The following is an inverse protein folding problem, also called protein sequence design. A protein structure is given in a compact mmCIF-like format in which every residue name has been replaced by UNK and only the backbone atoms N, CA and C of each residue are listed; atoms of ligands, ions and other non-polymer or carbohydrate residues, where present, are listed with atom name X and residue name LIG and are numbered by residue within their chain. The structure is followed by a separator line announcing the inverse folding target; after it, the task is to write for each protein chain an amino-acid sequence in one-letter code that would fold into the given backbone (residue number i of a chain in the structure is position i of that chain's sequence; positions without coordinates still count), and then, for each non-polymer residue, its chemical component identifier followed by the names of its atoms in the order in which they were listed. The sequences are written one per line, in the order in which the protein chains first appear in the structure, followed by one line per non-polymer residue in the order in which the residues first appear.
data_IF_185313934204
#
_entry.id   IF_185313934204
#
_cell.length_a   1.000
_cell.length_b   1.000
_cell.length_c   1.000
_cell.angle_alpha   90.00
_cell.angle_beta   90.00
_cell.angle_gamma   90.00
#
_symmetry.space_group_name_H-M   'P 1'
#
loop_
_entity.id
_entity.type
_entity.pdbx_description
1 polymer ?
#
# COMPACT_ATOMS: atom_id res chain seq x y z
N UNK A 1 -20.29 56.75 36.84
CA UNK A 1 -20.73 55.52 36.99
C UNK A 1 -21.23 54.77 35.83
N UNK A 2 -22.61 55.26 35.16
CA UNK A 2 -22.68 54.71 33.88
C UNK A 2 -21.55 54.45 33.13
N UNK A 3 -21.36 55.55 32.51
CA UNK A 3 -19.83 55.30 31.58
C UNK A 3 -18.72 54.09 31.62
N UNK A 4 -18.68 54.03 32.74
CA UNK A 4 -17.84 53.02 33.33
C UNK A 4 -18.11 51.94 33.05
N UNK A 5 -19.32 51.59 33.31
CA UNK A 5 -20.02 50.68 33.25
C UNK A 5 -20.50 50.02 32.13
N UNK A 6 -20.93 50.86 31.15
CA UNK A 6 -21.06 50.94 29.39
C UNK A 6 -19.63 49.87 28.73
N UNK A 7 -18.89 50.82 29.53
CA UNK A 7 -17.16 50.59 28.31
C UNK A 7 -16.93 48.99 29.11
N UNK A 8 -16.96 48.85 30.66
CA UNK A 8 -16.91 47.47 31.23
C UNK A 8 -17.62 46.01 30.16
N UNK A 9 -18.89 46.43 30.02
CA UNK A 9 -19.89 45.44 28.85
C UNK A 9 -19.00 45.14 27.88
N UNK A 10 -19.14 46.74 27.10
CA UNK A 10 -18.78 46.76 25.85
C UNK A 10 -17.09 45.36 25.60
N UNK A 11 -16.40 45.95 26.39
CA UNK A 11 -15.34 44.91 26.81
C UNK A 11 -15.19 43.64 26.96
N UNK A 12 -16.15 42.95 27.79
CA UNK A 12 -16.70 41.94 28.05
C UNK A 12 -17.65 41.11 27.10
N UNK A 13 -18.40 42.02 26.06
CA UNK A 13 -18.87 41.35 24.45
C UNK A 13 -17.94 41.53 23.96
N UNK A 14 -16.78 41.76 23.80
CA UNK A 14 -15.76 42.05 22.70
C UNK A 14 -14.92 40.96 22.91
N UNK A 15 -14.77 40.19 24.45
CA UNK A 15 -14.02 39.23 24.87
C UNK A 15 -14.59 38.13 24.32
N UNK A 16 -15.79 37.91 24.85
CA UNK A 16 -16.99 36.65 24.21
C UNK A 16 -16.89 36.36 22.70
N UNK A 17 -17.37 38.04 22.04
CA UNK A 17 -16.81 37.49 20.43
C UNK A 17 -15.53 37.24 20.24
N UNK A 18 -14.25 37.73 20.91
CA UNK A 18 -13.08 36.96 20.32
C UNK A 18 -13.20 35.90 20.75
N UNK A 19 -13.28 34.88 21.58
CA UNK A 19 -13.20 33.71 21.87
C UNK A 19 -14.47 32.83 21.20
N UNK A 20 -15.11 33.40 21.16
CA UNK A 20 -15.86 32.50 20.09
C UNK A 20 -15.32 32.31 19.04
N UNK A 21 -15.08 33.31 18.18
CA UNK A 21 -13.89 33.40 16.67
C UNK A 21 -13.07 32.24 17.10
N UNK A 22 -11.87 32.15 18.03
CA UNK A 22 -10.93 31.54 18.58
C UNK A 22 -11.39 30.09 18.30
N UNK A 23 -12.87 29.64 19.12
CA UNK A 23 -13.07 28.69 19.16
C UNK A 23 -13.87 28.15 17.49
N UNK A 24 -14.37 28.94 17.08
CA UNK A 24 -14.72 28.28 15.58
C UNK A 24 -13.69 28.57 14.80
N UNK A 25 -12.18 29.10 15.11
CA UNK A 25 -11.06 28.95 13.71
C UNK A 25 -10.47 28.01 14.39
N UNK A 26 -10.48 27.50 16.00
CA UNK A 26 -9.82 26.08 16.10
C UNK A 26 -10.61 24.96 15.93
N UNK A 27 -11.86 24.86 15.80
CA UNK A 27 -12.53 23.73 15.13
C UNK A 27 -12.69 23.65 13.73
N UNK A 28 -12.21 24.84 12.69
CA UNK A 28 -11.81 24.62 11.59
C UNK A 28 -10.64 23.76 11.24
N UNK A 29 -9.62 24.99 12.18
CA UNK A 29 -7.99 23.74 11.71
C UNK A 29 -8.52 22.26 12.31
N UNK A 30 -9.02 22.00 13.34
CA UNK A 30 -9.28 20.68 13.69
C UNK A 30 -9.91 20.05 12.01
N UNK A 31 -10.59 20.55 12.19
CA UNK A 31 -11.76 19.66 10.91
C UNK A 31 -10.75 19.30 9.66
N UNK A 32 -9.85 20.65 8.96
CA UNK A 32 -9.32 20.56 8.03
C UNK A 32 -7.97 19.61 8.11
N UNK A 33 -7.26 19.57 9.17
CA UNK A 33 -5.39 19.37 9.10
C UNK A 33 -5.92 17.41 10.23
N UNK A 34 -6.87 17.50 10.72
CA UNK A 34 -7.44 16.12 11.76
C UNK A 34 -8.73 15.14 10.98
N UNK A 35 -9.44 15.88 10.61
CA UNK A 35 -10.90 14.79 10.09
C UNK A 35 -10.86 14.86 8.13
N UNK A 36 -10.31 16.25 7.41
CA UNK A 36 -10.79 16.15 6.59
C UNK A 36 -9.20 15.74 6.36
N UNK A 37 -9.88 14.15 4.91
CA UNK A 37 -9.07 13.85 4.24
C UNK A 37 -9.51 13.32 2.68
N UNK A 38 -8.81 14.78 2.08
CA UNK A 38 -8.90 14.88 0.91
C UNK A 38 -8.57 13.77 -0.26
N UNK A 39 -9.13 12.90 -0.84
CA UNK A 39 -8.95 11.66 -1.80
C UNK A 39 -8.41 12.04 -3.12
N UNK A 40 -8.53 13.37 -3.22
CA UNK A 40 -8.22 13.90 -4.79
C UNK A 40 -8.60 13.23 -5.93
N UNK A 41 -8.49 14.15 -6.86
CA UNK A 41 -8.88 13.73 -8.14
C UNK A 41 -7.62 12.99 -9.09
N UNK A 42 -7.70 12.26 -10.35
CA UNK A 42 -6.73 12.02 -11.13
C UNK A 42 -5.97 11.51 -10.94
N UNK A 43 -4.69 11.11 -11.86
CA UNK A 43 -3.66 9.97 -11.28
C UNK A 43 -2.66 10.38 -10.16
N UNK A 44 -2.15 9.39 -10.03
CA UNK A 44 -1.23 9.29 -8.42
C UNK A 44 0.15 8.68 -8.96
N UNK A 45 0.80 8.75 -8.13
CA UNK A 45 1.84 8.41 -8.01
C UNK A 45 3.12 8.59 -9.42
N UNK A 46 4.46 8.02 -9.35
CA UNK A 46 5.41 8.55 -9.81
C UNK A 46 4.89 8.29 -12.02
N UNK A 47 5.53 9.17 -12.86
CA UNK A 47 5.94 8.74 -13.85
C UNK A 47 6.52 7.08 -14.28
N UNK A 48 5.64 6.45 -15.20
CA UNK A 48 6.14 5.59 -15.93
C UNK A 48 6.73 5.75 -17.33
N UNK A 49 8.17 5.24 -17.70
CA UNK A 49 8.42 5.64 -19.00
C UNK A 49 7.81 5.11 -19.97
N UNK A 50 7.29 5.79 -20.73
CA UNK A 50 6.05 5.35 -21.87
C UNK A 50 7.16 4.57 -22.86
N UNK A 51 8.63 5.17 -22.96
CA UNK A 51 9.24 4.17 -24.00
C UNK A 51 9.70 3.04 -23.63
N UNK A 52 9.64 2.28 -22.33
CA UNK A 52 9.87 1.17 -22.51
C UNK A 52 8.48 0.53 -22.82
N UNK A 53 7.64 1.13 -23.43
CA UNK A 53 6.41 -0.01 -24.09
C UNK A 53 5.96 0.49 -25.30
N UNK A 54 7.16 1.00 -26.05
CA UNK A 54 7.21 0.93 -27.67
C UNK A 54 7.02 -0.25 -28.42
N UNK A 55 7.58 -1.49 -27.67
CA UNK A 55 7.63 -2.90 -28.34
C UNK A 55 7.66 -3.76 -27.19
N UNK A 56 7.39 -5.18 -27.71
CA UNK A 56 7.67 -5.86 -27.01
C UNK A 56 8.46 -6.77 -26.21
N UNK A 57 8.27 -6.91 -25.20
CA UNK A 57 9.57 -7.06 -24.17
C UNK A 57 9.59 -8.52 -24.00
N UNK A 58 8.48 -9.45 -24.33
CA UNK A 58 8.80 -10.89 -24.83
C UNK A 58 8.31 -11.52 -26.25
N UNK A 59 8.40 -12.42 -26.59
CA UNK A 59 7.81 -13.21 -27.52
C UNK A 59 6.87 -14.62 -26.98
N UNK A 60 7.72 -14.81 -26.05
CA UNK A 60 7.09 -16.32 -24.78
C UNK A 60 6.23 -16.23 -24.32
N UNK A 61 5.33 -17.14 -24.56
CA UNK A 61 4.04 -16.82 -23.46
C UNK A 61 4.18 -16.53 -21.99
N UNK A 62 3.83 -16.00 -21.59
CA UNK A 62 3.53 -14.88 -20.03
C UNK A 62 2.82 -15.31 -19.32
N UNK A 63 2.90 -15.23 -17.97
CA UNK A 63 1.77 -15.14 -17.14
C UNK A 63 1.70 -14.53 -15.84
N UNK A 64 0.69 -13.42 -15.79
CA UNK A 64 1.10 -13.00 -14.28
C UNK A 64 0.26 -13.16 -13.37
N UNK A 65 0.77 -13.86 -12.31
CA UNK A 65 0.08 -14.28 -11.15
C UNK A 65 -0.10 -13.16 -10.03
N UNK A 66 -1.42 -12.64 -9.90
CA UNK A 66 -1.51 -12.16 -8.59
C UNK A 66 -1.26 -12.90 -7.12
N UNK A 67 -1.21 -12.49 -5.91
CA UNK A 67 -0.92 -13.68 -4.91
C UNK A 67 -1.07 -12.46 -3.17
N UNK A 68 -1.32 -12.66 -2.82
CA UNK A 68 -1.24 -12.24 -1.29
C UNK A 68 -2.97 -11.85 -0.89
N UNK A 69 -2.82 -10.76 -0.11
CA UNK A 69 -4.00 -9.72 0.72
C UNK A 69 -5.18 -9.26 -0.17
N UNK A 70 -5.70 -8.65 0.75
CA UNK A 70 -6.81 -7.23 -0.45
C UNK A 70 -6.07 -6.88 -1.32
N UNK A 71 -5.03 -6.25 -1.36
CA UNK A 71 -4.21 -5.09 -2.13
C UNK A 71 -3.73 -5.44 -3.33
N UNK A 72 -3.85 -6.94 -3.60
CA UNK A 72 -3.65 -7.61 -4.59
C UNK A 72 -4.66 -8.11 -5.68
N UNK A 73 -5.59 -8.21 -4.32
CA UNK A 73 -6.96 -8.81 -5.01
C UNK A 73 -7.99 -7.25 -4.88
N UNK A 74 -7.56 -6.29 -5.07
CA UNK A 74 -8.15 -5.16 -5.30
C UNK A 74 -9.33 -4.56 -4.94
N UNK A 75 -9.25 -5.04 -3.45
CA UNK A 75 -10.42 -4.80 -2.58
C UNK A 75 -11.04 -3.46 -2.59
N UNK A 76 -12.41 -2.77 -2.38
CA UNK A 76 -13.00 -1.27 -2.58
C UNK A 76 -12.62 -0.91 -3.71
N UNK A 77 -12.32 -1.48 -4.74
CA UNK A 77 -12.58 -1.30 -6.47
C UNK A 77 -13.59 -2.42 -7.09
N UNK A 78 -13.58 -2.10 -9.00
CA UNK A 78 -13.99 -2.90 -9.41
C UNK A 78 -12.69 -3.74 -9.92
N UNK A 79 -12.44 -4.92 -10.60
CA UNK A 79 -11.51 -5.69 -10.71
C UNK A 79 -10.57 -5.25 -11.92
N UNK A 80 -10.57 -4.14 -12.42
CA UNK A 80 -10.37 -3.38 -13.51
C UNK A 80 -9.81 -2.25 -13.17
N UNK A 81 -9.93 -2.04 -11.66
CA UNK A 81 -9.01 -1.02 -11.11
C UNK A 81 -8.62 -1.07 -9.89
N UNK A 82 -8.50 -2.35 -9.91
CA UNK A 82 -7.01 -2.68 -8.79
C UNK A 82 -6.10 -2.68 -9.05
N UNK A 83 -4.41 -2.52 -9.00
CA UNK A 83 -3.66 -2.46 -9.46
C UNK A 83 -3.08 -3.63 -9.97
N UNK A 84 -3.90 -4.71 -9.74
CA UNK A 84 -3.30 -6.10 -10.45
C UNK A 84 -4.06 -5.71 -11.91
N UNK A 85 -5.28 -5.58 -12.02
CA UNK A 85 -6.02 -5.61 -13.32
C UNK A 85 -5.71 -4.27 -14.53
N UNK A 86 -5.34 -3.58 -13.39
CA UNK A 86 -4.63 -2.26 -14.42
C UNK A 86 -2.85 -2.37 -14.95
N UNK A 87 -2.29 -3.67 -14.15
CA UNK A 87 -1.03 -4.01 -14.69
C UNK A 87 -1.70 -4.87 -16.49
N UNK A 88 -2.73 -5.46 -15.83
CA UNK A 88 -2.63 -6.48 -16.59
C UNK A 88 -3.30 -5.61 -18.35
N UNK A 89 -4.36 -4.52 -18.32
CA UNK A 89 -4.98 -4.38 -18.90
C UNK A 89 -5.47 -2.91 -18.39
N UNK A 90 -5.34 -2.08 -19.18
CA UNK A 90 -5.64 -0.63 -19.03
C UNK A 90 -7.35 -0.63 -19.17
N UNK A 91 -7.91 -0.51 -18.02
CA UNK A 91 -9.58 0.31 -17.67
C UNK A 91 -10.14 1.18 -19.44
N UNK A 92 -11.25 1.07 -19.43
CA UNK A 92 -11.67 1.63 -20.52
C UNK A 92 -11.39 3.43 -20.12
N UNK A 93 -11.76 3.80 -18.83
CA UNK A 93 -11.21 5.15 -18.54
C UNK A 93 -10.04 5.42 -17.97
N UNK A 94 -8.59 4.80 -18.52
CA UNK A 94 -7.81 4.63 -18.23
C UNK A 94 -6.93 6.37 -18.12
N UNK A 95 -6.62 6.75 -17.50
CA UNK A 95 -6.19 7.92 -16.95
C UNK A 95 -5.04 8.25 -18.57
N UNK A 96 -5.30 9.37 -19.07
CA UNK A 96 -4.60 10.20 -20.41
C UNK A 96 -3.28 9.55 -20.72
N UNK A 97 -2.21 9.64 -19.50
CA UNK A 97 -0.50 9.12 -19.15
C UNK A 97 -0.01 8.08 -18.66
N UNK A 98 -1.35 6.97 -18.64
CA UNK A 98 -1.42 5.70 -18.22
C UNK A 98 -1.74 5.20 -19.85
N UNK A 99 -2.37 5.49 -20.73
CA UNK A 99 -3.22 5.03 -21.40
C UNK A 99 -2.08 4.10 -23.47
N UNK A 100 -2.44 2.62 -23.22
CA UNK A 100 -1.21 1.74 -23.77
C UNK A 100 0.20 1.59 -22.89
N UNK A 101 -0.32 1.77 -21.56
CA UNK A 101 1.15 1.43 -20.57
C UNK A 101 0.51 0.36 -19.88
N UNK A 102 0.44 -0.82 -19.97
CA UNK A 102 0.40 -2.08 -19.28
C UNK A 102 0.83 -3.29 -20.10
N UNK A 103 0.54 -3.95 -19.50
CA UNK A 103 1.89 -5.90 -19.83
C UNK A 103 1.45 -6.54 -20.84
N UNK A 104 -0.23 -6.02 -21.68
CA UNK A 104 -0.89 -6.74 -22.47
C UNK A 104 -0.21 -6.04 -23.81
N UNK A 105 0.10 -4.58 -23.41
CA UNK A 105 0.92 -3.90 -25.14
C UNK A 105 2.05 -4.27 -25.29
N UNK A 106 3.14 -5.12 -24.04
CA UNK A 106 4.13 -5.25 -25.07
C UNK A 106 4.54 -7.30 -24.57
N UNK A 107 3.28 -7.57 -24.85
CA UNK A 107 3.48 -9.10 -23.75
C UNK A 107 2.21 -9.86 -25.03
N UNK A 108 2.44 -10.01 -26.05
CA UNK A 108 1.54 -11.01 -27.25
C UNK A 108 0.96 -11.93 -27.02
N UNK A 109 1.48 -12.89 -25.89
CA UNK A 109 1.34 -14.35 -25.52
C UNK A 109 0.89 -14.47 -24.22
N UNK A 110 0.07 -13.19 -23.63
CA UNK A 110 -0.56 -12.87 -22.09
C UNK A 110 -1.34 -13.58 -21.64
N UNK A 111 -1.39 -14.17 -20.27
CA UNK A 111 -2.20 -14.55 -19.69
C UNK A 111 -2.02 -14.19 -18.28
N UNK A 112 -3.12 -13.80 -17.91
CA UNK A 112 -3.55 -13.38 -16.10
C UNK A 112 -3.93 -14.45 -14.94
N UNK A 113 -3.75 -14.27 -13.90
CA UNK A 113 -4.13 -15.87 -12.63
C UNK A 113 -4.05 -14.62 -11.58
N UNK A 114 -5.06 -14.29 -10.88
CA UNK A 114 -4.61 -13.95 -9.90
C UNK A 114 -5.55 -14.82 -8.52
N UNK A 115 -4.52 -14.80 -7.66
CA UNK A 115 -4.57 -15.78 -6.65
C UNK A 115 -5.27 -15.32 -5.43
N UNK A 116 -4.87 -14.10 -5.29
CA UNK A 116 -5.07 -13.47 -3.86
C UNK A 116 -6.35 -13.52 -3.24
N UNK A 117 -6.70 -13.61 -1.81
CA UNK A 117 -7.47 -13.47 -1.40
C UNK A 117 -7.52 -12.52 -0.18
N UNK A 118 -8.54 -11.66 -0.21
CA UNK A 118 -8.67 -10.59 0.76
C UNK A 118 -8.58 -10.93 2.42
N UNK A 119 -8.15 -10.15 3.25
CA UNK A 119 -7.83 -10.91 5.09
C UNK A 119 -7.41 -12.10 4.78
N UNK A 120 -6.58 -12.33 3.97
CA UNK A 120 -5.56 -13.08 4.09
C UNK A 120 -3.92 -13.18 5.03
N UNK A 121 -3.73 -13.53 5.77
CA UNK A 121 -2.26 -13.98 6.54
C UNK A 121 -1.11 -14.29 5.58
N UNK A 122 -0.04 -14.06 5.87
CA UNK A 122 1.40 -14.63 5.59
C UNK A 122 1.10 -16.07 6.06
N UNK A 123 0.67 -16.70 6.86
CA UNK A 123 0.54 -18.04 7.11
C UNK A 123 -0.56 -18.71 5.87
N UNK A 124 -1.94 -18.15 5.69
CA UNK A 124 -2.42 -18.80 4.88
C UNK A 124 -1.58 -18.39 3.65
N UNK A 125 -1.35 -17.42 3.13
CA UNK A 125 -0.19 -17.73 1.58
C UNK A 125 0.32 -19.15 1.26
N UNK A 126 1.08 -19.70 2.37
CA UNK A 126 1.67 -20.81 1.93
C UNK A 126 0.76 -22.07 1.57
N UNK A 127 -0.61 -22.02 2.31
CA UNK A 127 -1.59 -23.07 1.68
C UNK A 127 -2.01 -22.48 0.37
N UNK A 128 -2.40 -21.35 0.01
CA UNK A 128 -2.64 -20.81 -1.09
C UNK A 128 -1.88 -20.57 -2.34
N UNK A 129 -1.05 -20.37 -2.01
CA UNK A 129 0.50 -21.32 -3.13
C UNK A 129 0.19 -22.37 -3.21
N UNK A 130 0.66 -23.09 -2.43
CA UNK A 130 0.41 -24.87 -2.74
C UNK A 130 -0.46 -25.59 -3.16
N UNK A 131 -2.04 -24.80 -3.08
CA UNK A 131 -2.88 -25.65 -3.77
C UNK A 131 -3.40 -24.70 -4.66
N UNK A 132 -3.33 -23.50 -5.18
CA UNK A 132 -3.82 -22.86 -5.72
C UNK A 132 -3.05 -22.47 -7.36
N UNK A 133 -2.16 -22.47 -7.10
CA UNK A 133 -1.03 -21.82 -8.31
C UNK A 133 -0.05 -23.35 -8.82
N UNK A 134 -0.81 -23.92 -9.88
CA UNK A 134 -0.58 -24.92 -10.53
C UNK A 134 0.72 -25.18 -11.30
N UNK A 135 2.37 -25.89 -11.39
CA UNK A 135 2.74 -26.19 -12.06
C UNK A 135 2.76 -25.47 -13.89
N UNK A 136 3.48 -24.62 -13.87
CA UNK A 136 3.01 -23.94 -15.41
C UNK A 136 4.31 -25.22 -16.42
N UNK A 137 4.36 -24.53 -17.45
CA UNK A 137 4.57 -25.36 -18.74
C UNK A 137 6.11 -24.55 -18.95
N UNK A 138 7.14 -25.35 -19.25
CA UNK A 138 8.74 -24.95 -19.15
C UNK A 138 8.75 -23.63 -20.04
N UNK A 139 7.85 -24.03 -21.03
CA UNK A 139 7.83 -22.46 -22.32
C UNK A 139 7.51 -21.25 -21.96
N UNK A 140 6.39 -21.06 -20.17
CA UNK A 140 5.71 -19.84 -19.83
C UNK A 140 6.87 -19.18 -18.99
N UNK A 141 7.03 -18.14 -19.03
CA UNK A 141 7.60 -17.33 -18.17
C UNK A 141 6.53 -16.67 -16.79
N UNK A 142 6.42 -16.66 -15.82
CA UNK A 142 6.05 -15.83 -14.45
C UNK A 142 6.23 -14.53 -13.89
N UNK A 143 5.21 -13.77 -14.42
CA UNK A 143 5.66 -12.28 -14.10
C UNK A 143 4.65 -12.46 -12.22
N UNK A 144 5.57 -12.46 -11.54
CA UNK A 144 4.49 -12.48 -9.99
C UNK A 144 4.12 -11.37 -9.11
N UNK A 145 3.68 -10.60 -8.73
CA UNK A 145 3.03 -9.96 -7.68
C UNK A 145 2.55 -10.26 -6.95
N UNK A 146 2.75 -9.82 -5.66
CA UNK A 146 2.76 -10.07 -4.52
C UNK A 146 2.77 -9.24 -3.21
N UNK A 147 1.95 -9.20 -2.21
CA UNK A 147 1.73 -8.06 -1.30
C UNK A 147 1.52 -8.92 -0.12
N UNK A 148 2.16 -8.94 0.79
CA UNK A 148 2.08 -9.74 1.87
C UNK A 148 2.91 -9.52 3.07
N UNK A 149 1.97 -9.34 4.87
CA UNK A 149 2.30 -9.35 5.50
C UNK A 149 1.63 -8.23 6.27
N UNK A 150 1.15 -7.60 5.87
CA UNK A 150 0.64 -6.27 6.17
C UNK A 150 -1.18 -6.68 7.33
N UNK A 151 -1.65 -7.74 6.99
CA UNK A 151 -2.43 -8.42 7.82
C UNK A 151 -2.00 -9.00 8.89
N UNK A 152 -0.96 -9.57 8.85
CA UNK A 152 -0.13 -10.20 9.93
C UNK A 152 0.13 -8.68 11.30
N UNK A 153 0.03 -7.74 10.69
CA UNK A 153 0.72 -6.29 11.36
C UNK A 153 -1.08 -6.20 12.20
N UNK A 154 -1.58 -6.03 11.72
CA UNK A 154 -3.00 -4.92 11.73
C UNK A 154 -4.22 -5.94 12.11
N UNK A 155 -4.25 -7.58 12.02
CA UNK A 155 -5.68 -8.43 12.46
C UNK A 155 -6.06 -8.18 14.31
N UNK A 156 -7.00 -8.15 14.04
CA UNK A 156 -7.80 -8.15 15.41
C UNK A 156 -7.76 -6.13 15.86
N UNK A 157 -6.64 -5.83 15.39
CA UNK A 157 -6.82 -4.50 15.24
C UNK A 157 -6.57 -3.60 17.47
N UNK A 158 -5.85 -4.44 17.98
CA UNK A 158 -5.62 -4.79 19.25
C UNK A 158 -7.32 -4.72 20.11
N UNK A 159 -8.21 -5.01 19.71
CA UNK A 159 -9.30 -6.15 20.10
C UNK A 159 -9.14 -7.54 21.08
N UNK A 160 -8.20 -8.16 20.28
CA UNK A 160 -7.48 -9.68 21.15
C UNK A 160 -6.11 -9.08 21.71
N UNK A 161 -5.79 -10.06 22.57
CA UNK A 161 -4.19 -10.26 22.86
C UNK A 161 -3.45 -10.47 21.34
N UNK A 162 -2.53 -10.01 21.03
CA UNK A 162 -1.29 -10.08 20.10
C UNK A 162 -1.16 -11.47 20.05
N UNK A 163 -0.32 -11.93 18.66
CA UNK A 163 -0.02 -13.03 18.64
C UNK A 163 0.42 -13.56 16.99
N UNK A 164 0.85 -14.52 16.62
CA UNK A 164 1.32 -14.80 14.99
C UNK A 164 0.22 -14.72 14.04
N UNK A 165 0.28 -13.29 13.21
CA UNK A 165 -0.37 -13.25 12.37
C UNK A 165 -1.61 -12.46 12.82
N UNK A 166 -1.84 -11.59 13.27
CA UNK A 166 -2.12 -10.63 14.52
C UNK A 166 -1.85 -9.77 15.54
N UNK A 167 -0.60 -9.16 15.01
CA UNK A 167 0.67 -8.53 15.81
C UNK A 167 -0.05 -7.52 16.83
N UNK A 168 -1.45 -6.48 16.44
CA UNK A 168 -1.32 -5.50 16.85
C UNK A 168 -1.43 -5.03 18.27
N UNK A 169 -0.56 -4.44 18.67
CA UNK A 169 -0.68 -3.73 20.24
C UNK A 169 0.57 -4.52 20.83
N UNK A 170 1.33 -5.86 19.87
CA UNK A 170 2.84 -6.78 20.51
C UNK A 170 3.72 -5.37 20.86
N UNK A 171 4.49 -5.91 22.04
CA UNK A 171 5.93 -5.09 22.02
C UNK A 171 6.59 -5.79 20.63
N UNK A 172 7.90 -5.30 20.77
CA UNK A 172 8.93 -5.59 19.71
C UNK A 172 9.50 -6.61 20.36
N UNK A 173 9.92 -7.03 21.59
CA UNK A 173 10.36 -8.44 22.07
C UNK A 173 9.15 -9.27 22.48
N UNK A 174 8.23 -8.80 22.16
CA UNK A 174 6.98 -10.23 21.79
C UNK A 174 6.82 -10.18 20.24
N UNK A 175 6.99 -9.90 19.97
CA UNK A 175 7.13 -9.99 17.90
C UNK A 175 8.11 -10.00 17.31
N UNK A 176 9.14 -10.64 17.96
CA UNK A 176 10.74 -10.96 17.00
C UNK A 176 10.12 -12.07 16.82
N UNK A 177 10.21 -13.21 17.64
CA UNK A 177 9.85 -14.78 17.33
C UNK A 177 9.12 -14.75 15.89
N UNK A 178 8.04 -14.12 16.09
CA UNK A 178 6.92 -14.09 14.63
C UNK A 178 7.42 -13.57 13.51
N UNK A 179 8.40 -12.76 13.93
CA UNK A 179 9.02 -12.18 12.57
C UNK A 179 9.75 -13.05 12.10
N UNK A 180 11.13 -13.47 12.88
CA UNK A 180 11.67 -14.88 12.49
C UNK A 180 10.69 -15.88 11.77
N UNK A 181 9.87 -15.74 12.61
CA UNK A 181 8.68 -17.00 11.34
C UNK A 181 8.31 -16.56 9.92
N UNK A 182 8.11 -15.26 9.45
CA UNK A 182 8.17 -14.54 8.94
C UNK A 182 8.90 -14.21 7.66
N UNK A 183 10.12 -14.33 8.16
CA UNK A 183 11.39 -14.11 7.14
C UNK A 183 11.52 -15.89 6.58
N UNK A 184 11.67 -16.76 7.44
CA UNK A 184 11.24 -18.17 6.93
C UNK A 184 10.72 -18.80 5.94
N UNK A 185 9.07 -17.95 6.01
CA UNK A 185 7.74 -18.88 5.61
C UNK A 185 7.84 -17.39 4.43
N UNK A 186 8.43 -16.60 4.43
CA UNK A 186 8.51 -15.83 2.84
C UNK A 186 9.60 -16.16 2.09
N UNK A 187 10.71 -16.94 2.56
CA UNK A 187 11.80 -17.69 1.53
C UNK A 187 11.13 -18.89 1.14
N UNK A 188 10.40 -19.69 2.02
CA UNK A 188 9.40 -21.06 1.91
C UNK A 188 8.30 -20.55 0.52
N UNK A 189 7.37 -18.91 0.91
CA UNK A 189 6.42 -18.96 -0.75
C UNK A 189 7.58 -18.67 -1.49
N UNK A 190 8.72 -17.80 -1.51
CA UNK A 190 9.46 -18.10 -3.16
C UNK A 190 9.63 -18.93 -3.36
N UNK A 191 10.76 -19.85 -2.79
CA UNK A 191 10.80 -21.25 -3.28
C UNK A 191 9.67 -21.90 -3.88
N UNK A 192 8.42 -21.86 -3.17
CA UNK A 192 7.21 -22.36 -3.70
C UNK A 192 6.77 -22.23 -5.22
N UNK A 193 6.66 -20.54 -5.31
CA UNK A 193 6.63 -20.31 -6.12
C UNK A 193 7.29 -20.45 -7.86
N UNK A 194 8.89 -20.37 -7.44
CA UNK A 194 10.21 -20.35 -8.08
C UNK A 194 9.59 -21.86 -8.74
N UNK A 195 9.26 -22.97 -7.79
CA UNK A 195 9.23 -24.22 -8.02
C UNK A 195 8.24 -24.47 -9.18
N UNK A 196 7.01 -23.52 -9.15
CA UNK A 196 6.07 -23.34 -10.12
C UNK A 196 5.85 -23.45 -11.88
N UNK A 197 7.42 -22.78 -11.32
CA UNK A 197 7.25 -21.67 -12.90
C UNK A 197 9.02 -22.92 -13.76
N UNK A 198 8.98 -24.29 -14.29
CA UNK A 198 10.17 -24.54 -15.13
C UNK A 198 10.98 -23.57 -15.78
N UNK A 199 10.17 -22.87 -16.73
CA UNK A 199 10.44 -22.21 -17.81
C UNK A 199 11.00 -20.31 -17.26
N UNK A 200 11.27 -20.37 -15.25
CA UNK A 200 11.58 -19.22 -14.80
C UNK A 200 10.41 -18.05 -14.70
N UNK A 201 10.84 -17.26 -13.58
CA UNK A 201 9.93 -15.90 -13.37
C UNK A 201 10.64 -15.59 -12.37
N UNK A 202 9.89 -14.13 -12.03
CA UNK A 202 10.41 -12.84 -11.80
C UNK A 202 9.50 -12.19 -10.89
N UNK A 203 9.66 -12.13 -9.22
CA UNK A 203 8.92 -11.98 -8.04
C UNK A 203 8.68 -10.54 -8.35
N UNK A 204 8.02 -9.73 -7.85
CA UNK A 204 7.57 -8.32 -7.56
C UNK A 204 7.00 -8.50 -6.21
N UNK A 205 7.69 -8.10 -4.91
CA UNK A 205 6.89 -8.56 -3.71
C UNK A 205 6.66 -6.25 -3.35
N UNK A 206 6.19 -6.39 -3.15
CA UNK A 206 5.76 -5.07 -2.43
C UNK A 206 5.41 -4.92 -1.10
N UNK A 207 6.54 -3.97 -0.42
CA UNK A 207 6.69 -3.59 0.65
C UNK A 207 5.38 -2.74 1.46
N UNK A 208 5.36 -3.32 3.05
CA UNK A 208 3.94 -2.84 3.41
C UNK A 208 3.97 -1.37 3.69
N UNK A 209 3.10 -0.94 3.44
CA UNK A 209 2.84 0.79 3.82
C UNK A 209 2.50 0.94 4.91
N UNK A 210 2.34 2.59 5.19
CA UNK A 210 2.03 2.98 6.84
C UNK A 210 1.12 4.25 6.55
N UNK A 211 -0.35 3.63 7.00
CA UNK A 211 -1.44 4.88 6.97
C UNK A 211 -1.47 5.67 7.58
N UNK A 212 -0.15 5.98 8.96
CA UNK A 212 0.13 6.82 10.04
C UNK A 212 0.59 7.87 9.14
N UNK A 213 1.35 7.96 7.74
CA UNK A 213 2.58 8.67 7.73
C UNK A 213 3.61 8.59 8.24
N UNK A 214 4.33 7.70 9.05
CA UNK A 214 5.73 7.74 9.66
C UNK A 214 5.30 8.47 11.39
N UNK A 215 3.83 8.61 11.74
CA UNK A 215 3.87 9.11 12.92
C UNK A 215 3.80 7.85 13.94
N UNK A 216 2.75 7.24 13.54
CA UNK A 216 2.47 5.61 14.63
C UNK A 216 1.66 5.85 15.56
N UNK A 217 0.85 6.59 15.27
CA UNK A 217 -0.65 7.53 16.35
C UNK A 217 -1.65 6.29 15.71
N UNK A 218 -1.83 5.11 15.83
CA UNK A 218 -3.09 4.43 15.89
C UNK A 218 -4.77 5.38 15.97
N UNK A 219 -4.01 6.03 17.22
CA UNK A 219 -5.13 6.44 17.93
C UNK A 219 -5.83 8.00 16.87
N UNK A 220 -5.11 8.46 15.75
CA UNK A 220 -5.46 9.38 14.83
C UNK A 220 -6.37 8.45 13.88
N UNK A 221 -6.34 7.33 14.02
CA UNK A 221 -7.43 6.37 12.85
C UNK A 221 -8.61 5.80 13.73
N UNK A 222 -8.60 6.17 14.87
CA UNK A 222 -9.79 5.49 15.92
C UNK A 222 -9.04 4.27 16.85
N UNK A 223 -7.90 3.74 16.63
CA UNK A 223 -7.28 2.39 17.09
C UNK A 223 -6.84 2.75 18.67
N UNK A 224 -6.30 1.62 19.17
CA UNK A 224 -5.95 1.59 20.16
C UNK A 224 -4.37 1.99 19.85
N UNK A 225 -3.43 2.51 21.03
CA UNK A 225 -2.03 3.29 21.05
C UNK A 225 -1.01 1.46 20.26
N UNK A 226 -0.55 1.72 19.68
CA UNK A 226 0.74 0.95 19.37
C UNK A 226 2.03 1.27 19.60
N UNK A 227 2.44 1.28 20.69
CA UNK A 227 4.21 2.14 20.57
C UNK A 227 5.28 1.61 20.19
N UNK A 228 5.17 -0.01 19.70
CA UNK A 228 6.33 -0.04 18.98
C UNK A 228 5.78 -0.53 17.51
N UNK A 229 4.45 0.05 17.09
CA UNK A 229 3.84 -0.81 15.52
C UNK A 229 4.99 -0.28 14.64
N UNK A 230 5.88 1.15 14.57
CA UNK A 230 6.64 1.35 13.09
C UNK A 230 7.59 0.50 13.28
N UNK A 231 8.32 0.34 14.33
CA UNK A 231 9.53 -0.56 14.22
C UNK A 231 9.14 -2.36 14.45
N UNK A 232 7.86 -2.32 14.60
CA UNK A 232 7.82 -3.75 13.96
C UNK A 232 7.43 -3.79 12.35
N UNK A 233 6.78 -2.68 12.36
CA UNK A 233 6.49 -2.52 10.36
C UNK A 233 8.02 -2.42 9.64
N UNK A 234 8.95 -1.79 10.24
CA UNK A 234 10.00 -1.43 9.81
C UNK A 234 10.81 -3.04 9.51
N UNK A 235 10.82 -3.67 11.00
CA UNK A 235 11.41 -5.51 10.89
C UNK A 235 10.93 -6.20 9.65
N UNK A 236 9.34 -6.20 9.50
CA UNK A 236 8.62 -6.49 8.33
C UNK A 236 9.27 -6.30 6.76
N UNK A 237 9.33 -5.27 6.69
CA UNK A 237 9.69 -4.38 5.35
C UNK A 237 11.27 -4.65 5.17
N UNK A 238 12.27 -4.74 6.60
CA UNK A 238 13.46 -5.10 6.74
C UNK A 238 13.52 -6.79 6.11
N UNK A 239 12.45 -7.66 6.56
CA UNK A 239 12.37 -8.94 5.73
C UNK A 239 12.38 -9.05 4.38
N UNK A 240 11.15 -8.11 4.12
CA UNK A 240 10.64 -7.83 2.48
C UNK A 240 11.69 -7.55 1.48
N UNK A 241 12.50 -6.56 2.01
CA UNK A 241 13.58 -5.92 1.14
C UNK A 241 15.11 -7.12 1.30
N UNK A 242 15.15 -7.98 2.88
CA UNK A 242 16.20 -8.96 2.63
C UNK A 242 16.13 -10.03 1.35
N UNK A 243 15.09 -10.58 0.90
CA UNK A 243 14.67 -11.36 0.45
C UNK A 243 15.04 -10.94 -1.04
N UNK A 244 15.16 -9.79 -1.45
CA UNK A 244 15.62 -9.46 -2.99
C UNK A 244 16.82 -9.53 -3.46
N UNK A 245 17.71 -9.36 -1.89
CA UNK A 245 18.97 -9.82 -1.85
C UNK A 245 19.54 -11.17 -1.61
N UNK A 246 18.81 -11.76 -1.03
CA UNK A 246 18.64 -13.15 -0.93
C UNK A 246 18.41 -14.43 -1.94
N UNK A 247 17.60 -13.65 -3.25
CA UNK A 247 16.83 -14.92 -3.98
C UNK A 247 17.22 -13.95 -5.62
N UNK A 248 17.99 -14.81 -6.05
CA UNK A 248 17.43 -14.15 -7.98
C UNK A 248 16.15 -13.90 -8.17
N UNK A 249 15.71 -13.43 -8.64
CA UNK A 249 14.36 -13.14 -9.44
C UNK A 249 13.50 -12.73 -8.92
N UNK A 250 13.76 -11.77 -7.76
CA UNK A 250 13.20 -11.22 -7.11
C UNK A 250 13.30 -9.55 -6.54
N UNK A 251 12.08 -8.99 -6.80
CA UNK A 251 12.47 -7.23 -7.03
C UNK A 251 11.52 -7.13 -5.75
N UNK A 252 12.07 -6.00 -5.08
CA UNK A 252 10.96 -4.88 -3.95
C UNK A 252 10.74 -4.62 -4.64
N UNK A 253 8.95 -3.50 -4.74
CA UNK A 253 8.53 -2.68 -4.58
C UNK A 253 8.69 -1.57 -3.71
N UNK A 254 8.82 -0.31 -4.09
CA UNK A 254 8.82 0.52 -2.60
C UNK A 254 7.27 0.96 -2.51
N UNK A 255 6.72 0.54 -1.69
CA UNK A 255 4.93 0.94 -2.00
C UNK A 255 5.01 2.21 -0.60
N UNK A 256 5.62 1.31 0.41
CA UNK A 256 5.82 2.79 1.65
C UNK A 256 5.96 3.80 1.32
N UNK A 257 7.52 3.71 0.89
CA UNK A 257 8.46 5.32 0.19
C UNK A 257 7.23 6.29 -0.47
N UNK A 258 6.31 5.77 -1.16
CA UNK A 258 5.52 6.12 -2.02
C UNK A 258 4.19 6.91 -1.09
N UNK A 259 3.04 6.27 -0.48
CA UNK A 259 2.56 6.75 0.43
C UNK A 259 2.89 7.33 1.47
N UNK A 260 3.65 7.53 1.59
CA UNK A 260 4.00 8.53 3.19
C UNK A 260 3.84 9.80 2.76
N UNK A 261 2.91 10.21 3.65
CA UNK A 261 2.50 11.87 3.00
C UNK A 261 0.63 11.71 2.25
N UNK A 262 0.30 10.32 2.40
CA UNK A 262 -0.92 10.14 1.55
C UNK A 262 -1.89 9.51 2.59
N UNK A 263 -1.41 9.26 3.83
CA UNK A 263 -2.17 9.27 4.76
C UNK A 263 -2.69 9.38 5.54
N UNK A 264 -3.24 9.09 7.12
CA UNK A 264 -3.98 10.10 8.13
C UNK A 264 -3.76 11.70 7.77
N UNK A 265 -2.17 11.76 7.59
CA UNK A 265 -1.60 13.15 7.91
C UNK A 265 -1.67 13.91 7.07
N UNK A 266 -1.77 13.44 5.77
CA UNK A 266 -1.86 14.03 4.13
C UNK A 266 -2.11 15.52 3.82
N UNK A 267 -3.15 16.16 4.74
CA UNK A 267 -3.18 17.67 4.75
C UNK A 267 -2.20 18.33 6.21
N UNK A 268 -1.72 17.25 6.77
CA UNK A 268 -0.75 18.23 7.89
C UNK A 268 0.57 18.75 7.29
N UNK A 269 0.73 20.31 6.84
CA UNK A 269 1.84 20.32 5.99
C UNK A 269 3.21 20.68 6.65
N UNK A 270 2.63 20.44 8.49
CA UNK A 270 4.31 20.43 9.32
C UNK A 270 4.50 19.01 9.29
N UNK A 271 4.38 18.16 8.65
CA UNK A 271 4.76 16.70 8.93
C UNK A 271 5.61 16.58 7.88
N UNK A 272 6.86 15.30 8.35
CA UNK A 272 8.02 15.62 7.46
C UNK A 272 7.72 14.81 5.90
N UNK A 273 6.62 13.68 6.48
CA UNK A 273 6.51 12.92 4.86
C UNK A 273 5.25 14.19 4.26
N UNK A 274 4.43 15.62 4.48
CA UNK A 274 4.26 16.12 3.93
C UNK A 274 4.30 16.02 2.29
N UNK A 275 3.30 16.44 1.19
CA UNK A 275 3.79 16.42 0.02
C UNK A 275 2.98 17.47 -0.61
N UNK A 276 3.18 18.57 -0.52
CA UNK A 276 2.47 19.90 -0.88
C UNK A 276 2.46 19.76 -2.04
N UNK A 277 2.63 18.86 -3.59
CA UNK A 277 2.19 18.78 -4.93
C UNK A 277 0.97 18.08 -4.71
N UNK A 278 1.09 17.06 -3.76
CA UNK A 278 -0.03 15.73 -3.90
C UNK A 278 -0.49 15.96 -2.71
N UNK A 279 -0.96 16.89 -1.90
CA UNK A 279 -1.70 16.72 -0.35
C UNK A 279 -2.74 16.25 0.15
N UNK A 280 -3.39 14.64 -0.49
CA UNK A 280 -4.67 13.92 -0.84
C UNK A 280 -3.94 12.80 -0.22
N UNK A 281 -5.46 12.30 0.34
CA UNK A 281 -5.42 10.79 0.87
C UNK A 281 -5.45 9.66 -0.20
N UNK A 282 -4.71 8.25 0.11
CA UNK A 282 -5.00 7.61 -1.01
C UNK A 282 -5.36 5.89 -0.11
N UNK A 283 -5.72 6.25 0.99
CA UNK A 283 -6.51 4.94 1.17
C UNK A 283 -7.86 5.13 1.15
N UNK A 284 -8.51 3.89 1.44
CA UNK A 284 -10.03 3.66 1.17
C UNK A 284 -10.68 4.13 2.58
N UNK A 285 -12.19 3.52 2.92
CA UNK A 285 -12.42 4.47 4.13
C UNK A 285 -12.38 3.32 5.17
N UNK A 286 -11.71 2.43 4.94
CA UNK A 286 -11.63 0.90 6.07
C UNK A 286 -9.85 1.58 6.54
N UNK A 287 -9.09 2.24 5.76
CA UNK A 287 -8.01 3.01 6.35
C UNK A 287 -6.52 1.82 6.50
N UNK A 288 -7.05 0.50 5.15
CA UNK A 288 -6.14 -0.64 5.58
C UNK A 288 -6.00 -0.41 3.67
N UNK A 289 -6.89 -0.56 3.08
CA UNK A 289 -6.49 -0.92 1.34
C UNK A 289 -6.65 0.74 0.74
N UNK A 290 -5.91 0.73 -0.34
CA UNK A 290 -6.06 1.79 -1.20
C UNK A 290 -7.19 2.73 -1.97
N UNK A 291 -7.38 3.27 -2.03
CA UNK A 291 -8.53 3.83 -2.79
C UNK A 291 -7.90 4.13 -4.48
N UNK A 292 -8.87 4.41 -5.52
CA UNK A 292 -8.58 4.41 -6.74
C UNK A 292 -7.30 5.48 -7.28
N UNK A 293 -6.60 6.25 -6.69
CA UNK A 293 -5.09 6.79 -6.37
C UNK A 293 -4.53 5.99 -5.67
N UNK A 294 -4.67 5.60 -4.69
CA UNK A 294 -3.62 4.61 -4.69
C UNK A 294 -3.32 3.56 -4.82
N UNK A 295 -4.17 2.67 -6.01
CA UNK A 295 -4.19 1.78 -6.49
C UNK A 295 -3.43 2.33 -7.98
N UNK A 296 -3.51 3.51 -8.60
CA UNK A 296 -2.39 3.84 -9.59
C UNK A 296 -1.32 3.79 -9.36
N UNK A 297 -0.85 4.64 -8.21
CA UNK A 297 0.48 4.59 -7.78
C UNK A 297 0.64 3.65 -7.64
N UNK A 298 0.22 2.49 -7.08
CA UNK A 298 0.74 0.83 -6.54
C UNK A 298 1.01 0.50 -8.02
N UNK A 299 0.26 0.28 -8.67
CA UNK A 299 0.58 -0.06 -10.56
C UNK A 299 1.57 0.49 -10.86
N UNK A 300 1.85 1.58 -11.24
CA UNK A 300 2.88 2.70 -11.12
C UNK A 300 4.27 2.06 -10.94
N UNK A 301 4.38 1.86 -9.55
CA UNK A 301 5.86 1.38 -8.86
C UNK A 301 5.82 -0.06 -9.40
N UNK A 302 5.24 -1.12 -9.21
CA UNK A 302 5.26 -2.39 -9.98
C UNK A 302 5.77 -2.18 -11.27
N UNK A 303 5.20 -1.73 -12.55
CA UNK A 303 5.52 -1.07 -13.74
C UNK A 303 6.88 -0.76 -13.74
N UNK A 304 7.36 0.38 -13.19
CA UNK A 304 8.58 0.92 -12.63
C UNK A 304 9.54 -0.10 -12.50
N UNK A 305 9.43 -0.91 -11.41
CA UNK A 305 10.32 -2.42 -11.33
C UNK A 305 10.76 -3.20 -12.07
N UNK A 306 9.16 -3.67 -12.70
CA UNK A 306 9.03 -4.28 -14.29
C UNK A 306 10.33 -3.85 -15.09
N UNK A 307 10.19 -3.10 -15.71
CA UNK A 307 10.80 -1.89 -16.80
C UNK A 307 12.43 -2.06 -16.43
N UNK A 308 12.74 -2.35 -14.92
CA UNK A 308 13.84 -2.56 -14.60
C UNK A 308 14.55 -3.89 -15.85
N UNK A 309 13.82 -4.96 -15.13
CA UNK A 309 14.07 -6.14 -15.23
C UNK A 309 13.44 -6.45 -16.90
N UNK A 310 12.78 -5.91 -17.56
CA UNK A 310 12.04 -6.38 -18.79
C UNK A 310 13.01 -7.43 -19.73
N UNK A 311 13.95 -7.27 -19.77
CA UNK A 311 15.25 -7.64 -20.71
C UNK A 311 15.27 -9.26 -19.99
N UNK A 312 14.89 -9.60 -18.87
CA UNK A 312 15.50 -10.77 -18.40
C UNK A 312 13.80 -11.83 -18.46
N UNK A 313 13.36 -11.24 -19.28
CA UNK A 313 11.36 -11.85 -19.36
C UNK A 313 11.40 -13.10 -20.86
#
# INVERSE_FOLDING_TARGET
AAKRQKRAHQTRLLLVVFLAMLLVAGSLAYCEFWLWRPPGEGPAGPKVPRSAFDRPWSTRPVLLVGLGDSITAGFGVSESHGYFGRLAENPKDEWPDMKGICLREVLPKFGTLNLAVSGSTSLEHVEHISKRLEKQDPTVFGIVVMTTGGNDLIHSYGRSPPKEGAMYGATLKTAAPWIEAFEKRLDRMIGMIQDRFPGGCHLFLGDIYDPTDGVGDGEGAGLPPWPDGLKILDRYNGVIHAASSRRPGVSVVPIRAAFLGHGIHCAQFWREHYRSEDPTYWYGTNLEDPNARGYDAIRRLFLIEMVKVKDAM
#
